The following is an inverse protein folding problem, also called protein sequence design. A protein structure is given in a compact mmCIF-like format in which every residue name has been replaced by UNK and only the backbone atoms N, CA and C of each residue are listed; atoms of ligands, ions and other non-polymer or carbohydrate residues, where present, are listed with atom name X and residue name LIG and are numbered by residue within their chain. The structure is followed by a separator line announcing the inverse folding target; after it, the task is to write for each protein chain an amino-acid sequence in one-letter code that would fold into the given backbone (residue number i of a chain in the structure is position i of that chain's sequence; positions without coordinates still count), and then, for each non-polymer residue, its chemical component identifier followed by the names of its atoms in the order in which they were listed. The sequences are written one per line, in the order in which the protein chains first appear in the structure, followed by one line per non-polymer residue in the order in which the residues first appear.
data_IF_373988772761
#
_entry.id   IF_373988772761
#
_cell.length_a   1.000
_cell.length_b   1.000
_cell.length_c   1.000
_cell.angle_alpha   90.00
_cell.angle_beta   90.00
_cell.angle_gamma   90.00
#
_symmetry.space_group_name_H-M   'P 1'
#
loop_
_entity.id
_entity.type
_entity.pdbx_description
1 polymer ?
#
# COMPACT_ATOMS: atom_id res chain seq x y z
N UNK A 1 -2.85 -21.14 -9.46
CA UNK A 1 -2.86 -20.69 -8.06
C UNK A 1 -2.89 -19.65 -7.82
N UNK A 2 -4.02 -18.76 -7.77
CA UNK A 2 -3.88 -17.53 -7.99
C UNK A 2 -3.75 -16.75 -6.41
N UNK A 3 -2.97 -16.09 -6.60
CA UNK A 3 -2.12 -14.89 -5.30
C UNK A 3 -3.67 -14.42 -5.12
N UNK A 4 -3.64 -14.29 -3.61
CA UNK A 4 -5.20 -13.86 -3.17
C UNK A 4 -4.76 -12.32 -3.29
N UNK A 5 -5.62 -11.41 -3.85
CA UNK A 5 -5.93 -10.05 -3.98
C UNK A 5 -4.90 -9.36 -2.82
N UNK A 6 -4.52 -9.71 -1.53
CA UNK A 6 -4.22 -8.64 -0.80
C UNK A 6 -2.66 -9.39 -0.87
N UNK A 7 -2.36 -10.18 -1.69
CA UNK A 7 -0.90 -10.99 -1.57
C UNK A 7 0.31 -10.06 -2.86
N UNK A 8 -0.73 -10.51 -3.88
CA UNK A 8 -0.56 -9.02 -4.85
C UNK A 8 0.07 -8.05 -4.88
N UNK A 9 -1.05 -7.52 -4.06
CA UNK A 9 -0.91 -5.64 -3.53
C UNK A 9 -0.08 -5.92 -2.41
N UNK A 10 -0.03 -6.53 -1.91
CA UNK A 10 1.61 -6.51 -0.71
C UNK A 10 2.86 -6.48 -1.80
N UNK A 11 3.39 -7.70 -2.14
CA UNK A 11 3.74 -7.64 -3.62
C UNK A 11 4.36 -5.92 -3.95
N UNK A 12 3.40 -5.20 -4.53
CA UNK A 12 3.22 -4.18 -5.30
C UNK A 12 3.61 -2.82 -4.46
N UNK A 13 3.11 -2.82 -3.18
CA UNK A 13 3.86 -2.10 -2.21
C UNK A 13 4.75 -2.44 -1.71
N UNK A 14 5.33 -3.27 -1.97
CA UNK A 14 6.78 -3.89 -0.54
C UNK A 14 7.66 -3.54 -2.09
N UNK A 15 7.53 -3.46 -3.67
CA UNK A 15 8.70 -3.23 -5.04
C UNK A 15 8.61 -1.55 -4.49
N UNK A 16 7.45 -0.79 -4.41
CA UNK A 16 7.79 0.70 -4.58
C UNK A 16 8.47 1.37 -3.03
N UNK A 17 7.99 0.61 -1.94
CA UNK A 17 8.90 1.13 -1.07
C UNK A 17 10.78 0.55 -0.92
N UNK A 18 11.11 -0.28 -1.47
CA UNK A 18 12.52 -1.20 -2.11
C UNK A 18 12.88 0.34 -3.01
N UNK A 19 11.99 1.13 -3.86
CA UNK A 19 12.43 1.84 -4.50
C UNK A 19 13.51 2.95 -4.48
N UNK A 20 12.48 3.66 -2.90
CA UNK A 20 13.35 4.61 -2.12
C UNK A 20 12.70 5.91 -2.92
N UNK A 21 11.68 5.95 -3.58
CA UNK A 21 11.23 7.21 -4.41
C UNK A 21 10.49 8.20 -2.88
N UNK A 22 11.35 9.55 -2.97
CA UNK A 22 10.68 10.54 -2.04
C UNK A 22 10.10 11.51 -3.43
N UNK A 23 9.61 12.40 -2.47
CA UNK A 23 8.52 13.75 -3.29
C UNK A 23 7.60 13.48 -4.26
N UNK A 24 7.44 11.86 -4.34
CA UNK A 24 6.27 11.80 -5.02
C UNK A 24 4.80 11.73 -4.67
N UNK A 25 3.36 11.72 -5.50
CA UNK A 25 1.80 11.40 -5.28
C UNK A 25 1.98 9.93 -5.41
N UNK A 26 1.44 9.48 -4.80
CA UNK A 26 0.54 8.11 -4.64
C UNK A 26 -0.66 8.31 -4.34
N UNK A 27 -1.70 7.89 -5.76
CA UNK A 27 -2.99 7.28 -5.34
C UNK A 27 -3.49 6.11 -5.00
N UNK A 28 -3.66 5.96 -4.50
CA UNK A 28 -4.68 4.36 -4.30
C UNK A 28 -6.37 4.25 -4.12
N UNK A 29 -6.62 3.50 -5.07
CA UNK A 29 -8.47 3.15 -4.99
C UNK A 29 -8.72 2.11 -4.09
N UNK A 30 -9.48 2.19 -3.35
CA UNK A 30 -9.90 1.02 -2.56
C UNK A 30 -8.83 0.04 -2.22
N UNK A 31 -7.34 0.22 -1.60
CA UNK A 31 -6.69 -0.73 -1.42
C UNK A 31 -6.72 -1.58 0.03
N UNK A 32 -7.83 -1.49 0.38
CA UNK A 32 -8.61 -2.67 1.31
C UNK A 32 -9.10 -3.49 0.63
N UNK A 33 -9.73 -3.48 -0.26
CA UNK A 33 -10.74 -4.49 -1.07
C UNK A 33 -9.49 -5.91 -1.01
N UNK A 34 -10.71 -6.86 -0.90
CA UNK A 34 -9.68 -8.66 -0.68
C UNK A 34 -9.12 -8.62 0.48
N UNK A 35 -8.95 -7.42 0.89
CA UNK A 35 -7.38 -7.86 2.39
C UNK A 35 -8.50 -8.36 3.74
N UNK A 36 -7.82 -9.49 3.62
CA UNK A 36 -8.39 -10.00 5.18
C UNK A 36 -8.31 -8.64 6.53
N UNK A 37 -8.75 -9.04 6.93
CA UNK A 37 -9.14 -8.05 8.54
C UNK A 37 -7.71 -7.65 9.37
N UNK A 38 -6.97 -8.69 8.91
CA UNK A 38 -5.66 -9.04 10.08
C UNK A 38 -4.61 -8.39 9.21
N UNK A 39 -4.74 -7.85 7.74
CA UNK A 39 -3.76 -7.42 6.88
C UNK A 39 -4.08 -5.89 6.66
N UNK A 40 -5.26 -5.49 6.92
CA UNK A 40 -5.41 -3.85 7.20
C UNK A 40 -4.78 -3.24 8.16
N UNK A 41 -4.19 -3.29 9.45
CA UNK A 41 -3.24 -2.84 10.00
C UNK A 41 -1.74 -3.10 9.71
N UNK A 42 -1.37 -4.05 8.45
CA UNK A 42 -0.21 -3.96 8.30
C UNK A 42 -0.48 -2.92 6.94
N UNK A 43 -1.38 -2.95 6.07
CA UNK A 43 -1.64 -2.02 5.08
C UNK A 43 -1.63 -0.33 5.37
N UNK A 44 -2.20 -0.08 6.25
CA UNK A 44 -2.52 0.97 7.03
C UNK A 44 -0.54 1.49 7.65
N UNK A 45 0.26 0.64 8.07
CA UNK A 45 1.73 0.59 8.12
C UNK A 45 2.70 0.78 7.10
N UNK A 46 2.19 0.36 6.06
CA UNK A 46 3.04 0.95 5.12
C UNK A 46 2.94 1.60 4.17
N UNK A 47 1.55 2.66 4.08
CA UNK A 47 0.92 3.61 3.64
C UNK A 47 1.76 4.62 4.32
N UNK A 48 1.55 4.55 5.79
CA UNK A 48 2.68 5.89 6.78
C UNK A 48 3.90 5.73 6.77
N UNK A 49 4.94 4.44 6.07
CA UNK A 49 5.78 4.49 6.21
C UNK A 49 6.18 5.29 4.52
N UNK A 50 5.61 5.14 3.37
CA UNK A 50 5.95 5.84 2.52
C UNK A 50 5.68 7.20 2.47
N UNK A 51 4.60 7.50 3.29
CA UNK A 51 4.22 8.87 4.13
C UNK A 51 5.59 9.77 4.26
N UNK A 52 6.06 8.68 5.21
CA UNK A 52 7.40 9.14 6.20
C UNK A 52 8.77 9.50 5.05
N UNK A 53 8.71 8.72 4.43
CA UNK A 53 9.71 8.90 3.84
C UNK A 53 9.81 9.85 2.27
N UNK A 54 8.59 10.59 3.00
CA UNK A 54 8.69 11.72 2.12
C UNK A 54 7.55 11.96 0.92
N UNK A 55 7.04 11.25 0.52
CA UNK A 55 5.82 10.85 0.00
C UNK A 55 4.71 11.82 0.06
N UNK A 56 3.82 12.22 -0.67
CA UNK A 56 2.22 12.54 -0.28
C UNK A 56 1.32 10.90 -0.83
N UNK A 57 0.42 10.71 -0.16
CA UNK A 57 -0.21 9.51 -0.30
C UNK A 57 -1.76 9.84 -0.08
N UNK A 58 -2.31 9.79 -0.92
CA UNK A 58 -3.81 9.80 -1.50
C UNK A 58 -4.14 8.52 -1.61
N UNK A 59 -5.13 8.51 -0.62
CA UNK A 59 -5.97 6.71 -0.49
C UNK A 59 -7.39 7.24 -0.87
N UNK A 60 -8.37 6.33 -1.41
CA UNK A 60 -9.89 6.60 -1.43
C UNK A 60 -10.29 5.15 -1.10
N UNK A 61 -11.16 5.25 -0.20
CA UNK A 61 -11.79 3.75 0.73
C UNK A 61 -13.51 4.25 0.45
N UNK A 62 -13.94 3.09 0.79
CA UNK A 62 -15.76 2.99 0.74
C UNK A 62 -15.70 2.64 2.30
#
# INVERSE_FOLDING_TARGET
MTLAGGEAQRIRLASQIGSGLSGVLYVLDEPSIGLHQRDNSRLIKTLKHLRDLGNTVIVNEH
#
